data_IF_055221204601
#
_entry.id   IF_055221204601
#
_cell.length_a   1.000
_cell.length_b   1.000
_cell.length_c   1.000
_cell.angle_alpha   90.00
_cell.angle_beta   90.00
_cell.angle_gamma   90.00
#
_symmetry.space_group_name_H-M   'P 1'
#
loop_
_entity.id
_entity.type
_entity.pdbx_description
1 polymer ?
#
# COMPACT_ATOMS: atom_id res chain seq x y z
N UNK A 1 -32.15 -5.77 -17.78
CA UNK A 1 -31.08 -5.68 -16.67
C UNK A 1 -30.65 -4.13 -16.82
N UNK A 2 -30.49 -3.23 -17.74
CA UNK A 2 -30.38 -2.47 -18.18
C UNK A 2 -31.82 -0.98 -17.59
N UNK A 3 -32.92 -1.44 -17.81
CA UNK A 3 -33.82 -1.08 -17.33
C UNK A 3 -33.76 -0.60 -15.48
N UNK A 4 -33.43 -1.34 -15.21
CA UNK A 4 -33.31 -1.36 -13.51
C UNK A 4 -32.64 -0.50 -13.03
N UNK A 5 -31.50 0.37 -13.71
CA UNK A 5 -30.33 1.32 -13.16
C UNK A 5 -30.91 2.47 -13.48
N UNK A 6 -31.69 2.36 -14.95
CA UNK A 6 -32.18 4.25 -14.94
C UNK A 6 -33.32 4.49 -13.90
N UNK A 7 -33.67 3.42 -13.89
CA UNK A 7 -34.82 3.84 -12.42
C UNK A 7 -34.62 4.65 -11.28
N UNK A 8 -33.04 3.98 -10.66
CA UNK A 8 -31.84 4.94 -9.77
C UNK A 8 -31.56 5.41 -10.18
N UNK A 9 -31.59 6.31 -11.00
CA UNK A 9 -30.70 7.33 -11.25
C UNK A 9 -29.28 7.43 -11.55
N UNK A 10 -28.50 6.47 -12.01
CA UNK A 10 -27.60 5.82 -12.07
C UNK A 10 -27.30 6.39 -13.25
N UNK A 11 -26.93 7.28 -14.22
CA UNK A 11 -26.08 7.33 -15.78
C UNK A 11 -24.95 7.00 -15.57
N UNK A 12 -25.42 5.86 -16.39
CA UNK A 12 -23.65 5.08 -16.71
C UNK A 12 -22.99 6.00 -18.18
N UNK A 13 -22.43 6.97 -17.91
CA UNK A 13 -21.90 8.04 -18.85
C UNK A 13 -20.85 7.10 -19.02
N UNK A 14 -20.97 6.64 -20.29
CA UNK A 14 -19.94 5.82 -21.22
C UNK A 14 -18.28 6.27 -21.49
N UNK A 15 -18.06 7.74 -21.30
CA UNK A 15 -16.81 8.45 -21.40
C UNK A 15 -16.33 8.60 -20.95
N UNK A 16 -14.42 8.41 -21.04
CA UNK A 16 -13.57 9.25 -20.32
C UNK A 16 -13.00 9.09 -18.87
N UNK A 17 -13.28 7.96 -18.45
CA UNK A 17 -12.34 7.81 -16.69
C UNK A 17 -12.06 6.00 -16.60
N UNK A 18 -12.23 5.28 -17.44
CA UNK A 18 -11.95 4.06 -17.56
C UNK A 18 -10.52 3.50 -17.10
N UNK A 19 -9.21 4.38 -17.16
CA UNK A 19 -8.61 3.94 -16.99
C UNK A 19 -7.88 4.70 -14.72
N UNK A 20 -8.82 5.31 -14.80
CA UNK A 20 -8.47 6.31 -13.43
C UNK A 20 -9.69 5.56 -12.65
N UNK A 21 -10.59 4.73 -12.66
CA UNK A 21 -11.56 4.03 -12.21
C UNK A 21 -11.52 2.38 -11.83
N UNK A 22 -11.10 1.91 -12.85
CA UNK A 22 -10.63 0.83 -12.75
C UNK A 22 -8.78 0.28 -11.94
N UNK A 23 -8.01 1.69 -12.42
CA UNK A 23 -6.87 1.48 -11.47
C UNK A 23 -7.30 1.48 -10.14
N UNK A 24 -8.47 2.26 -9.80
CA UNK A 24 -8.37 2.47 -8.42
C UNK A 24 -8.75 1.00 -7.87
N UNK A 25 -10.03 0.13 -8.64
CA UNK A 25 -11.04 -0.54 -7.98
C UNK A 25 -9.56 -1.95 -8.13
N UNK A 26 -8.72 -1.74 -8.88
CA UNK A 26 -7.67 -3.26 -9.62
C UNK A 26 -6.82 -2.73 -8.73
N UNK A 27 -6.04 -1.62 -8.18
CA UNK A 27 -4.77 -1.67 -7.30
C UNK A 27 -5.48 -1.68 -5.67
N UNK A 28 -6.73 -1.46 -5.21
CA UNK A 28 -7.19 -1.86 -3.67
C UNK A 28 -6.47 -2.90 -3.63
N UNK A 29 -6.59 -4.22 -3.85
CA UNK A 29 -5.64 -5.78 -3.44
C UNK A 29 -3.95 -5.29 -4.06
N UNK A 30 -3.62 -4.32 -4.46
CA UNK A 30 -2.16 -4.59 -4.90
C UNK A 30 -1.26 -4.02 -3.36
N UNK A 31 -2.07 -3.50 -2.12
CA UNK A 31 -0.70 -3.84 -0.71
C UNK A 31 -0.71 -5.08 -0.32
N UNK A 32 -2.59 -5.64 -0.11
CA UNK A 32 -2.64 -6.67 0.10
C UNK A 32 -1.28 -8.29 -0.55
N UNK A 33 -1.52 -7.81 -1.82
CA UNK A 33 -1.28 -8.80 -2.89
C UNK A 33 0.50 -8.79 -2.60
N UNK A 34 0.99 -7.57 -1.99
CA UNK A 34 2.50 -7.18 -1.77
C UNK A 34 3.41 -8.02 -0.26
N UNK A 35 2.05 -7.59 0.29
CA UNK A 35 2.28 -8.36 1.81
C UNK A 35 1.89 -9.94 1.66
N UNK A 36 1.43 -10.42 1.61
CA UNK A 36 0.85 -11.82 1.00
C UNK A 36 1.97 -12.51 0.13
N UNK A 37 2.75 -12.18 -0.91
CA UNK A 37 3.75 -12.13 -1.57
C UNK A 37 5.05 -11.98 -0.54
N UNK A 38 5.32 -11.35 0.43
CA UNK A 38 6.18 -11.02 1.37
C UNK A 38 6.04 -11.91 2.48
N UNK A 39 4.94 -12.14 2.78
CA UNK A 39 4.73 -13.39 3.22
C UNK A 39 4.83 -14.74 3.59
N UNK A 40 4.72 -15.41 1.91
CA UNK A 40 5.09 -16.52 1.41
C UNK A 40 6.43 -17.06 1.03
N UNK A 41 7.45 -15.96 1.63
CA UNK A 41 8.61 -15.98 1.39
C UNK A 41 9.22 -16.48 1.94
N UNK A 42 8.95 -16.53 3.73
CA UNK A 42 9.33 -17.42 4.75
C UNK A 42 8.96 -18.90 4.89
N UNK A 43 10.14 -19.50 5.27
CA UNK A 43 10.20 -20.84 5.47
C UNK A 43 9.67 -21.12 6.46
N UNK A 44 9.11 -20.38 8.07
CA UNK A 44 8.80 -20.68 8.83
C UNK A 44 7.67 -20.21 9.06
N UNK A 45 6.67 -20.89 9.57
CA UNK A 45 5.46 -20.62 10.37
C UNK A 45 5.78 -19.39 11.41
N UNK A 46 6.29 -19.80 12.30
CA UNK A 46 6.46 -18.60 13.50
C UNK A 46 7.15 -18.03 13.06
N UNK A 47 7.71 -17.48 12.41
CA UNK A 47 8.65 -16.40 12.11
C UNK A 47 7.36 -15.32 11.15
N UNK A 48 6.63 -15.66 10.52
CA UNK A 48 5.44 -15.25 9.81
C UNK A 48 4.44 -14.55 10.74
N UNK A 49 4.42 -15.32 11.74
CA UNK A 49 3.44 -15.15 12.90
C UNK A 49 3.86 -13.74 13.70
N UNK A 50 4.94 -13.58 13.74
CA UNK A 50 5.61 -13.23 14.59
C UNK A 50 6.23 -11.45 13.54
N UNK A 51 6.16 -11.55 12.36
CA UNK A 51 6.39 -10.32 11.35
C UNK A 51 5.15 -9.79 11.33
N UNK A 52 3.72 -11.19 11.01
CA UNK A 52 1.80 -10.44 10.83
C UNK A 52 1.89 -9.97 11.69
N UNK A 53 1.91 -10.13 13.24
CA UNK A 53 1.49 -9.69 14.23
C UNK A 53 2.04 -8.05 14.67
N UNK A 54 3.05 -7.52 14.13
CA UNK A 54 3.55 -6.52 14.03
C UNK A 54 3.69 -5.29 12.96
N UNK A 55 3.79 -5.94 11.67
CA UNK A 55 4.24 -5.25 10.55
C UNK A 55 2.58 -4.14 10.48
N UNK A 56 1.54 -4.43 10.72
CA UNK A 56 0.77 -3.46 10.78
C UNK A 56 0.91 -1.72 11.77
N UNK A 57 1.01 -2.44 12.99
CA UNK A 57 1.51 -1.47 13.84
C UNK A 57 2.57 -0.53 13.42
N UNK A 58 3.79 -1.07 13.14
CA UNK A 58 5.08 -0.43 12.58
C UNK A 58 4.45 0.63 11.32
N UNK A 59 3.93 -0.31 10.29
CA UNK A 59 3.54 0.39 8.91
C UNK A 59 2.78 1.84 9.45
N UNK A 60 2.05 1.32 10.36
CA UNK A 60 0.63 3.06 10.70
C UNK A 60 1.68 3.56 11.29
N UNK A 61 2.30 3.46 12.46
CA UNK A 61 3.28 4.35 12.92
C UNK A 61 3.89 5.19 12.15
N UNK A 62 4.73 4.62 11.35
CA UNK A 62 5.89 5.39 10.28
C UNK A 62 4.68 6.42 9.43
N UNK A 63 3.48 5.79 9.32
CA UNK A 63 2.83 6.58 7.90
C UNK A 63 2.07 7.60 8.89
N UNK A 64 1.72 7.30 9.91
CA UNK A 64 1.18 8.36 10.81
C UNK A 64 1.91 9.91 10.42
N UNK A 65 0.87 11.23 10.38
CA UNK A 65 1.52 12.53 9.88
C UNK A 65 2.40 12.39 8.51
N UNK A 66 2.12 11.15 8.02
CA UNK A 66 3.20 11.12 6.13
C UNK A 66 2.87 12.59 5.56
N UNK A 67 1.44 12.89 5.26
CA UNK A 67 0.95 14.05 4.93
C UNK A 67 1.51 15.11 5.08
N UNK A 68 2.08 15.55 6.40
CA UNK A 68 2.66 17.01 6.88
C UNK A 68 4.16 16.69 6.37
N UNK A 69 4.69 15.76 5.88
CA UNK A 69 5.99 15.83 5.41
C UNK A 69 5.76 15.81 3.19
N UNK A 70 6.58 16.79 2.77
CA UNK A 70 6.68 17.28 1.28
C UNK A 70 7.09 15.06 1.11
N UNK A 71 7.17 15.09 -0.45
CA UNK A 71 7.63 13.68 -0.93
C UNK A 71 8.82 13.84 -0.27
N UNK A 72 9.37 15.28 -1.32
CA UNK A 72 11.17 15.20 -1.56
C UNK A 72 11.38 15.54 0.10
N UNK A 73 11.05 15.75 1.32
CA UNK A 73 11.85 15.57 2.46
C UNK A 73 11.43 14.12 2.92
N UNK A 74 10.62 13.52 2.89
CA UNK A 74 10.54 11.46 2.98
C UNK A 74 11.30 11.09 2.26
N UNK A 75 11.24 11.20 0.91
CA UNK A 75 12.41 10.84 0.05
C UNK A 75 14.12 10.93 0.69
N UNK A 76 14.33 11.92 1.42
CA UNK A 76 15.62 12.58 1.83
C UNK A 76 15.89 11.67 3.37
N UNK A 77 14.82 12.00 3.43
CA UNK A 77 15.12 11.47 5.66
C UNK A 77 15.19 9.96 5.14
N UNK A 78 14.29 9.13 4.81
CA UNK A 78 14.23 7.85 4.19
C UNK A 78 15.70 7.33 4.06
N UNK A 79 16.23 8.34 2.53
CA UNK A 79 17.77 7.69 1.56
C UNK A 79 19.31 7.96 3.24
N UNK A 80 18.98 8.94 4.02
CA UNK A 80 19.66 9.12 5.08
C UNK A 80 19.87 8.14 6.21
N UNK A 81 18.74 7.73 6.48
CA UNK A 81 18.38 6.86 7.55
C UNK A 81 18.63 4.88 6.85
N UNK A 82 18.57 5.09 5.83
CA UNK A 82 19.10 4.00 4.98
C UNK A 82 20.60 3.90 4.87
N UNK A 83 21.22 4.73 5.08
CA UNK A 83 22.29 4.75 4.68
C UNK A 83 23.44 4.78 5.90
N UNK A 84 22.70 5.10 6.95
CA UNK A 84 22.72 4.98 8.52
C UNK A 84 22.90 3.53 8.82
N UNK A 85 21.77 3.05 8.62
CA UNK A 85 21.37 1.54 8.67
C UNK A 85 22.46 0.70 8.17
N UNK A 86 22.79 1.00 6.42
CA UNK A 86 23.76 0.08 6.43
C UNK A 86 25.20 0.54 6.61
N UNK A 87 25.82 1.95 7.17
CA UNK A 87 26.83 1.59 8.06
C UNK A 87 26.71 0.49 9.54
N UNK A 88 25.78 0.63 9.85
CA UNK A 88 25.77 0.04 10.92
C UNK A 88 25.58 -1.86 10.91
N UNK A 89 24.68 -1.83 10.21
CA UNK A 89 24.79 -3.49 9.95
C UNK A 89 26.16 -4.01 8.72
N UNK A 90 26.71 -2.94 8.10
CA UNK A 90 28.12 -3.42 7.26
C UNK A 90 29.11 -3.10 8.10
N UNK A 91 29.22 -2.89 9.59
CA UNK A 91 30.48 -2.97 10.53
C UNK A 91 30.63 -3.74 10.92
#
# INVERSE_FOLDING_TARGET
MEDLLHERGIDISHETDGRCINTRTENSPLPLRRRERAMQRFRQMQSLQKFAALHGSIHNHFNRERHLYSRQNFKHNHTVALAEWRQLCGG
#
